data_IF_915748125031
#
_entry.id   IF_915748125031
#
_cell.length_a   1.000
_cell.length_b   1.000
_cell.length_c   1.000
_cell.angle_alpha   90.00
_cell.angle_beta   90.00
_cell.angle_gamma   90.00
#
_symmetry.space_group_name_H-M   'P 1'
#
loop_
_entity.id
_entity.type
_entity.pdbx_description
1 polymer ?
#
# COMPACT_ATOMS: atom_id res chain seq x y z
N UNK A 1 27.26 -30.89 -9.58
CA UNK A 1 26.92 -29.84 -10.33
C UNK A 1 25.48 -29.98 -11.41
N UNK A 2 24.32 -30.61 -10.40
CA UNK A 2 23.03 -30.82 -10.75
C UNK A 2 21.83 -31.05 -10.05
N UNK A 3 21.63 -30.06 -9.62
CA UNK A 3 20.62 -29.91 -8.22
C UNK A 3 19.92 -28.39 -8.64
N UNK A 4 20.07 -27.59 -9.24
CA UNK A 4 19.37 -26.53 -9.45
C UNK A 4 18.29 -26.21 -10.04
N UNK A 5 18.61 -26.65 -11.28
CA UNK A 5 17.77 -26.64 -12.60
C UNK A 5 16.43 -27.13 -11.56
N UNK A 6 15.76 -28.22 -11.10
CA UNK A 6 14.59 -28.77 -10.91
C UNK A 6 13.77 -27.97 -9.63
N UNK A 7 14.30 -27.02 -9.57
CA UNK A 7 13.66 -26.01 -8.04
C UNK A 7 12.54 -24.92 -9.23
N UNK A 8 13.82 -24.54 -10.53
CA UNK A 8 12.88 -23.64 -11.20
C UNK A 8 11.72 -23.88 -12.06
N UNK A 9 11.68 -25.39 -12.74
CA UNK A 9 10.77 -26.03 -13.39
C UNK A 9 9.18 -26.23 -12.17
N UNK A 10 9.41 -26.58 -11.08
CA UNK A 10 8.30 -26.68 -10.28
C UNK A 10 7.44 -25.32 -9.80
N UNK A 11 8.39 -24.52 -10.26
CA UNK A 11 7.10 -22.94 -10.21
C UNK A 11 6.23 -22.20 -11.13
N UNK A 12 7.05 -23.11 -12.52
CA UNK A 12 5.57 -23.61 -13.75
C UNK A 12 4.20 -23.88 -14.10
N UNK A 13 4.50 -24.79 -13.35
CA UNK A 13 2.72 -25.81 -13.57
C UNK A 13 1.58 -25.35 -12.56
N UNK A 14 2.06 -24.20 -12.10
CA UNK A 14 0.67 -23.54 -11.52
C UNK A 14 -0.01 -23.00 -12.18
N UNK A 15 -1.20 -23.99 -11.92
CA UNK A 15 -2.65 -23.04 -12.71
C UNK A 15 -2.53 -21.63 -13.09
N UNK A 16 -2.15 -20.63 -13.86
CA UNK A 16 -2.09 -19.56 -14.11
C UNK A 16 -3.29 -18.97 -14.06
N UNK A 17 -4.48 -19.33 -14.36
CA UNK A 17 -5.81 -18.49 -15.27
C UNK A 17 -6.68 -18.37 -13.76
N UNK A 18 -7.33 -16.99 -13.54
CA UNK A 18 -8.41 -16.99 -13.24
C UNK A 18 -8.34 -16.63 -11.20
N UNK A 19 -8.07 -15.77 -10.80
CA UNK A 19 -8.53 -14.90 -9.52
C UNK A 19 -8.25 -13.83 -9.76
N UNK A 20 -9.35 -12.16 -9.41
CA UNK A 20 -8.74 -11.00 -8.83
C UNK A 20 -8.08 -10.73 -7.60
N UNK A 21 -6.86 -11.19 -7.81
CA UNK A 21 -5.98 -11.18 -6.40
C UNK A 21 -5.50 -9.67 -6.46
N UNK A 22 -4.84 -9.22 -5.06
CA UNK A 22 -4.32 -8.17 -4.59
C UNK A 22 -2.50 -8.49 -4.74
N UNK A 23 -1.95 -8.62 -6.19
CA UNK A 23 -0.98 -9.41 -6.67
C UNK A 23 -0.30 -7.43 -6.46
N UNK A 24 -0.65 -6.46 -6.63
CA UNK A 24 -0.40 -5.00 -7.07
C UNK A 24 -1.31 -4.19 -6.50
N UNK A 25 -1.25 -3.57 -5.79
CA UNK A 25 -2.17 -2.38 -5.36
C UNK A 25 -1.60 -0.81 -6.02
N UNK A 26 -2.46 -0.28 -7.19
CA UNK A 26 -1.49 1.14 -7.36
C UNK A 26 -1.36 2.49 -6.22
N UNK A 27 -0.23 3.05 -6.50
CA UNK A 27 -0.62 4.42 -5.25
C UNK A 27 -1.62 4.79 -5.13
N UNK A 28 -2.03 5.60 -6.07
CA UNK A 28 -3.36 6.29 -6.30
C UNK A 28 -4.96 5.11 -5.95
N UNK A 29 -4.76 4.05 -6.05
CA UNK A 29 -5.61 3.37 -5.63
C UNK A 29 -6.34 3.17 -3.76
N UNK A 30 -7.37 3.80 -3.80
CA UNK A 30 -7.79 3.34 -2.27
C UNK A 30 -8.24 1.52 -1.70
N UNK A 31 -8.27 1.58 -0.55
CA UNK A 31 -8.95 0.22 0.34
C UNK A 31 -10.28 0.06 -0.27
N UNK A 32 -10.92 -0.88 -0.42
CA UNK A 32 -12.38 -0.78 -0.80
C UNK A 32 -13.68 -0.68 0.36
N UNK A 33 -14.24 -0.09 0.44
CA UNK A 33 -15.22 -0.05 1.80
C UNK A 33 -15.29 -0.87 2.68
N UNK A 34 -15.23 -0.68 3.92
CA UNK A 34 -15.28 -1.99 4.80
C UNK A 34 -13.78 -3.09 4.68
N UNK A 35 -13.01 -2.67 3.98
CA UNK A 35 -11.81 -3.41 3.68
C UNK A 35 -11.01 -3.38 4.94
N UNK A 36 -10.05 -4.39 5.57
CA UNK A 36 -8.89 -3.75 6.00
C UNK A 36 -7.78 -4.56 5.65
N UNK A 37 -6.30 -4.02 5.89
CA UNK A 37 -5.55 -4.11 5.33
C UNK A 37 -4.57 -4.40 6.60
N UNK A 38 -3.73 -5.54 6.36
CA UNK A 38 -2.17 -5.71 7.98
C UNK A 38 -1.14 -5.72 6.90
N UNK A 39 0.08 -4.30 6.98
CA UNK A 39 1.11 -4.86 6.46
C UNK A 39 2.21 -5.25 7.41
N UNK A 40 3.15 -6.61 7.22
CA UNK A 40 4.68 -6.15 8.11
C UNK A 40 5.34 -6.46 7.16
N UNK A 41 6.35 -5.70 7.25
CA UNK A 41 7.84 -5.45 6.22
C UNK A 41 9.04 -5.07 7.00
N UNK A 42 9.90 -5.60 6.93
CA UNK A 42 11.13 -5.29 7.62
C UNK A 42 12.32 -5.36 6.49
N UNK A 43 13.15 -4.03 6.70
CA UNK A 43 13.75 -3.71 5.79
C UNK A 43 15.74 -3.93 6.63
N UNK A 44 16.77 -4.00 5.31
CA UNK A 44 17.96 -4.13 5.79
C UNK A 44 18.75 -3.58 5.16
N UNK A 45 20.13 -2.33 5.44
CA UNK A 45 20.39 -0.94 5.13
C UNK A 45 21.81 -1.35 5.74
N UNK A 46 22.77 -1.93 5.12
CA UNK A 46 23.88 -1.86 5.13
C UNK A 46 24.78 -1.11 4.59
N UNK A 47 25.80 0.23 4.89
CA UNK A 47 25.80 1.04 4.57
C UNK A 47 27.52 1.08 3.98
N UNK A 48 27.82 1.34 3.17
CA UNK A 48 29.24 1.07 2.77
C UNK A 48 30.31 2.00 3.11
N UNK A 49 30.10 3.57 2.77
CA UNK A 49 30.28 4.58 2.71
C UNK A 49 28.86 5.79 3.40
N UNK A 50 29.79 6.89 2.88
CA UNK A 50 28.52 8.39 3.07
C UNK A 50 28.27 9.25 1.87
N UNK A 51 27.78 9.77 1.24
CA UNK A 51 27.80 11.37 0.56
C UNK A 51 28.35 12.02 1.76
N UNK A 52 28.77 12.83 1.79
CA UNK A 52 29.25 14.12 2.23
C UNK A 52 28.20 15.30 2.05
N UNK A 53 28.03 16.35 2.68
CA UNK A 53 27.39 17.61 2.55
C UNK A 53 27.63 18.15 1.21
N UNK A 54 28.32 17.97 0.56
CA UNK A 54 28.48 18.56 -1.09
C UNK A 54 28.61 17.40 -1.75
N UNK A 55 28.02 16.05 -1.57
CA UNK A 55 27.46 15.27 -2.56
C UNK A 55 28.66 14.11 -2.71
N UNK A 56 30.15 14.35 -2.39
CA UNK A 56 30.90 13.64 -2.68
C UNK A 56 31.44 12.12 -1.73
N UNK A 57 31.75 11.19 -2.21
CA UNK A 57 31.30 9.95 -1.34
C UNK A 57 32.30 9.40 -1.08
N UNK A 58 32.38 9.17 0.49
CA UNK A 58 33.53 8.80 1.02
C UNK A 58 33.48 7.36 1.70
N UNK A 59 34.37 6.83 1.80
CA UNK A 59 34.24 4.81 2.19
C UNK A 59 33.99 5.00 3.86
N UNK A 60 34.21 4.33 4.14
CA UNK A 60 34.08 4.36 6.04
C UNK A 60 35.42 3.89 6.37
N UNK A 61 36.01 4.38 7.35
CA UNK A 61 37.18 4.47 7.75
C UNK A 61 38.11 2.66 8.16
N UNK A 62 38.63 2.09 7.25
CA UNK A 62 39.27 1.18 7.81
C UNK A 62 38.23 -0.28 8.65
N UNK A 63 37.71 -0.56 9.80
CA UNK A 63 37.26 -1.69 10.41
C UNK A 63 35.10 -0.59 10.09
N UNK A 64 35.46 0.35 10.31
CA UNK A 64 33.89 1.20 10.19
C UNK A 64 33.17 0.40 9.61
N UNK A 65 31.74 0.05 10.83
CA UNK A 65 30.52 -0.30 9.56
C UNK A 65 29.65 -0.30 10.28
N UNK A 66 28.01 0.15 9.90
CA UNK A 66 27.01 0.60 9.62
C UNK A 66 25.88 -0.02 9.42
N UNK A 67 25.31 -0.69 10.08
CA UNK A 67 24.20 -1.18 9.36
C UNK A 67 22.47 -0.59 10.23
N UNK A 68 21.50 -0.83 9.86
CA UNK A 68 20.51 -0.43 10.14
C UNK A 68 19.23 -1.80 9.91
N UNK A 69 18.44 -1.93 10.96
CA UNK A 69 17.40 -3.11 10.33
C UNK A 69 16.02 -2.03 11.19
N UNK A 70 15.04 -2.22 9.77
CA UNK A 70 13.70 -1.76 10.15
C UNK A 70 12.47 -2.82 10.10
N UNK A 71 11.94 -2.91 11.46
CA UNK A 71 10.35 -3.23 11.26
C UNK A 71 9.03 -2.16 11.20
N UNK A 72 8.44 -2.66 10.30
CA UNK A 72 7.11 -1.79 10.00
C UNK A 72 5.67 -2.64 10.28
N UNK A 73 4.93 -2.42 11.03
CA UNK A 73 3.57 -3.13 11.50
C UNK A 73 2.31 -1.65 10.78
N UNK A 74 1.44 -1.89 9.75
CA UNK A 74 0.96 -0.92 9.20
C UNK A 74 -0.73 -1.46 9.25
N UNK A 75 -1.68 -0.60 9.85
CA UNK A 75 -2.84 -1.25 9.69
C UNK A 75 -4.05 -0.23 9.12
N UNK A 76 -4.85 -1.09 8.03
CA UNK A 76 -5.30 0.07 6.86
C UNK A 76 -6.88 0.06 6.81
N UNK A 77 -7.60 0.64 7.10
CA UNK A 77 -8.92 0.39 7.01
C UNK A 77 -9.85 1.38 5.55
N UNK A 78 -10.65 0.93 4.95
CA UNK A 78 -11.51 1.59 3.99
C UNK A 78 -12.71 2.26 4.78
N UNK A 79 -12.38 3.38 4.12
CA UNK A 79 -14.00 4.26 5.20
C UNK A 79 -14.55 4.93 3.83
N UNK A 80 -15.79 4.26 3.72
CA UNK A 80 -16.74 4.29 2.07
C UNK A 80 -15.44 3.91 0.88
N UNK A 81 -16.15 5.04 -0.25
CA UNK A 81 -15.50 4.77 -1.38
C UNK A 81 -14.18 4.94 -1.68
N UNK A 82 -13.98 6.58 -1.24
CA UNK A 82 -12.65 7.49 -1.42
C UNK A 82 -12.22 7.58 0.11
N UNK A 83 -11.92 7.26 1.15
CA UNK A 83 -11.09 7.51 2.26
C UNK A 83 -10.68 6.21 3.07
N UNK A 84 -9.31 6.54 3.32
CA UNK A 84 -8.50 5.53 4.39
C UNK A 84 -8.54 5.89 5.05
N UNK A 85 -8.23 5.49 6.07
CA UNK A 85 -7.56 5.73 7.95
C UNK A 85 -6.48 4.33 7.48
N UNK A 86 -5.10 4.55 8.16
CA UNK A 86 -3.86 4.03 8.26
C UNK A 86 -3.19 4.10 9.97
N UNK A 87 -2.66 3.51 10.53
CA UNK A 87 -2.17 3.72 11.74
C UNK A 87 -0.29 3.05 11.00
N UNK A 88 0.71 3.38 11.48
CA UNK A 88 1.79 2.31 11.48
C UNK A 88 2.23 2.63 12.51
N UNK A 89 3.31 1.83 13.03
CA UNK A 89 4.48 1.71 13.74
C UNK A 89 5.66 1.16 13.34
N UNK A 90 6.72 1.93 13.63
CA UNK A 90 8.31 1.50 13.01
C UNK A 90 8.70 1.41 14.26
N UNK A 91 9.76 -0.08 14.12
CA UNK A 91 11.15 -0.68 15.01
C UNK A 91 12.05 -0.37 14.70
N UNK A 92 12.72 0.24 14.84
CA UNK A 92 14.13 0.29 14.46
C UNK A 92 15.72 -0.72 15.45
N UNK A 93 16.44 -0.89 14.76
CA UNK A 93 17.54 -1.55 15.24
C UNK A 93 18.48 -0.62 14.06
N UNK A 94 19.65 -0.21 14.96
CA UNK A 94 20.80 0.75 14.65
C UNK A 94 21.79 -0.12 15.45
N UNK A 95 23.13 -0.65 14.57
CA UNK A 95 24.61 -1.34 15.24
C UNK A 95 25.28 -0.33 13.81
N UNK A 96 27.01 0.17 15.00
CA UNK A 96 27.87 0.84 14.14
C UNK A 96 29.05 0.71 15.00
N UNK A 97 30.06 0.21 14.03
CA UNK A 97 31.92 0.76 14.43
C UNK A 97 32.19 1.92 13.93
N UNK A 98 32.41 2.68 14.93
CA UNK A 98 33.10 4.17 14.75
C UNK A 98 34.16 4.05 15.30
N UNK A 99 34.89 5.26 14.65
CA UNK A 99 36.18 5.77 15.39
C UNK A 99 35.81 6.98 16.11
N UNK A 100 35.83 7.40 17.36
CA UNK A 100 35.62 8.41 18.08
C UNK A 100 37.15 8.94 18.79
N UNK A 101 37.58 10.34 17.85
CA UNK A 101 38.79 11.02 18.31
C UNK A 101 39.83 10.65 18.81
N UNK A 102 40.10 9.10 18.24
CA UNK A 102 41.10 8.23 18.70
C UNK A 102 41.66 6.95 17.63
N UNK A 103 42.69 6.43 17.74
CA UNK A 103 42.57 5.22 16.57
C UNK A 103 42.14 3.50 16.95
N UNK A 104 40.54 4.16 18.18
CA UNK A 104 40.09 2.30 18.99
C UNK A 104 39.47 2.52 18.32
N UNK A 105 38.24 1.75 17.40
CA UNK A 105 37.05 1.19 17.04
C UNK A 105 36.10 1.01 17.95
N UNK A 106 35.35 1.47 18.53
CA UNK A 106 34.31 1.26 18.89
C UNK A 106 33.30 1.00 18.60
N UNK A 107 31.98 -0.09 19.49
CA UNK A 107 30.62 -0.89 18.87
C UNK A 107 29.44 -0.27 19.77
N UNK A 108 28.91 0.30 19.32
CA UNK A 108 27.53 0.34 19.75
C UNK A 108 26.72 -0.05 19.22
N UNK A 109 25.19 -0.69 19.75
CA UNK A 109 23.72 -0.92 19.21
C UNK A 109 22.70 -0.20 20.32
N UNK A 110 22.17 0.34 19.08
CA UNK A 110 20.35 0.38 20.56
C UNK A 110 19.10 0.30 19.16
N UNK A 111 18.37 -0.40 19.68
CA UNK A 111 17.03 -0.76 19.21
C UNK A 111 15.67 -0.14 20.02
N UNK A 112 14.59 -0.59 19.81
CA UNK A 112 13.23 0.39 19.90
C UNK A 112 12.24 1.00 19.00
N UNK A 113 11.02 0.57 19.47
CA UNK A 113 10.40 1.71 18.90
C UNK A 113 10.84 3.06 18.29
N UNK A 114 10.59 3.13 17.13
CA UNK A 114 11.19 4.79 16.68
C UNK A 114 10.29 5.57 16.43
N UNK A 115 8.86 5.22 15.97
CA UNK A 115 8.03 6.11 15.79
C UNK A 115 6.32 5.13 15.48
N UNK A 116 5.30 6.18 15.88
CA UNK A 116 3.91 5.90 15.54
C UNK A 116 3.62 7.04 14.50
N UNK A 117 2.69 6.70 13.29
CA UNK A 117 1.90 7.08 12.89
C UNK A 117 0.70 7.30 12.44
N UNK A 118 -0.28 8.19 11.81
CA UNK A 118 -1.60 8.23 11.24
C UNK A 118 -1.45 8.75 10.02
N UNK A 119 -2.03 8.15 8.93
CA UNK A 119 -2.24 8.74 7.61
C UNK A 119 -3.72 8.95 7.19
N UNK A 120 -4.06 9.67 6.70
CA UNK A 120 -5.39 9.74 6.12
C UNK A 120 -5.07 9.83 4.61
N UNK A 121 -5.80 8.94 3.42
CA UNK A 121 -5.90 9.03 2.24
C UNK A 121 -7.27 9.21 1.85
N UNK A 122 -7.35 10.07 0.27
CA UNK A 122 -8.38 10.25 -0.52
C UNK A 122 -7.92 9.82 -1.62
N UNK A 123 -8.83 8.85 -2.33
CA UNK A 123 -9.40 8.24 -3.60
C UNK A 123 -9.84 9.32 -4.47
N UNK A 124 -9.24 9.59 -5.01
CA UNK A 124 -10.41 10.30 -6.40
C UNK A 124 -10.77 9.34 -7.65
N UNK A 125 -11.81 9.81 -8.13
CA UNK A 125 -12.38 8.77 -8.41
C UNK A 125 -11.79 8.72 -10.26
N UNK A 126 -11.16 7.36 -10.77
CA UNK A 126 -10.72 7.11 -11.65
C UNK A 126 -11.08 8.00 -13.27
N UNK A 127 -10.27 8.92 -13.98
CA UNK A 127 -10.79 9.24 -15.54
C UNK A 127 -10.27 7.98 -15.80
N UNK A 128 -10.79 7.57 -16.79
CA UNK A 128 -10.11 6.62 -17.90
C UNK A 128 -9.30 5.44 -16.90
N UNK A 129 -8.05 5.96 -17.65
CA UNK A 129 -6.94 4.66 -17.26
C UNK A 129 -6.28 5.89 -15.91
N UNK A 130 -6.67 7.20 -16.04
CA UNK A 130 -5.34 7.59 -14.56
C UNK A 130 -6.41 7.83 -13.56
N UNK A 131 -6.08 7.69 -11.99
CA UNK A 131 -5.95 7.76 -11.27
C UNK A 131 -4.80 8.42 -10.21
N UNK A 132 -6.05 9.67 -9.43
CA UNK A 132 -5.39 9.82 -8.36
C UNK A 132 -5.70 10.20 -6.90
N UNK A 133 -4.89 10.21 -6.21
CA UNK A 133 -5.17 10.50 -4.73
C UNK A 133 -4.10 11.37 -3.75
N UNK A 134 -4.72 11.76 -2.61
CA UNK A 134 -3.92 12.85 -1.89
C UNK A 134 -4.30 11.81 -0.62
N UNK A 135 -2.72 12.25 0.04
CA UNK A 135 -2.16 11.42 1.71
C UNK A 135 -1.51 12.40 2.80
N UNK A 136 -1.95 12.72 3.73
CA UNK A 136 -1.94 13.53 4.80
C UNK A 136 -1.75 12.25 5.95
N UNK A 137 -0.22 12.48 6.31
CA UNK A 137 0.79 11.44 7.31
C UNK A 137 0.68 12.39 8.18
N UNK A 138 0.85 12.30 9.46
CA UNK A 138 1.30 12.92 10.84
C UNK A 138 2.16 11.35 11.10
N UNK A 139 3.58 11.70 12.17
CA UNK A 139 4.29 11.19 12.44
C UNK A 139 4.93 11.44 13.96
N UNK A 140 5.16 10.89 15.01
CA UNK A 140 5.70 10.93 16.20
C UNK A 140 6.43 9.98 16.35
N UNK A 141 8.08 10.24 17.19
CA UNK A 141 8.79 9.41 17.04
C UNK A 141 8.68 9.16 19.53
N UNK A 142 8.86 8.07 19.19
CA UNK A 142 8.91 7.79 20.90
C UNK A 142 10.18 7.97 21.78
N UNK A 143 11.21 8.49 21.15
CA UNK A 143 12.11 9.15 22.04
C UNK A 143 12.37 10.44 21.33
N UNK A 144 13.46 11.08 22.71
CA UNK A 144 13.93 12.36 22.11
C UNK A 144 15.15 12.62 22.33
N UNK A 145 15.84 13.26 21.30
CA UNK A 145 17.25 13.23 20.81
C UNK A 145 17.98 14.27 22.36
N UNK A 146 19.21 13.31 22.40
CA UNK A 146 20.36 13.66 22.83
C UNK A 146 21.30 14.70 22.01
N UNK A 147 21.60 16.16 22.24
CA UNK A 147 22.94 16.86 21.70
C UNK A 147 24.10 16.65 22.93
N UNK A 148 25.30 17.02 21.66
CA UNK A 148 26.81 17.07 22.56
C UNK A 148 27.36 18.55 21.99
N UNK A 149 27.68 18.75 22.97
CA UNK A 149 28.54 20.04 22.06
C UNK A 149 29.83 19.20 21.34
N UNK A 150 30.82 18.12 21.88
CA UNK A 150 31.87 17.95 21.23
C UNK A 150 31.51 16.62 20.78
N UNK A 151 32.42 16.17 19.77
CA UNK A 151 32.32 14.74 19.72
C UNK A 151 33.26 13.47 20.56
N UNK A 152 34.29 14.12 21.51
CA UNK A 152 34.34 13.30 22.80
C UNK A 152 33.73 13.70 23.89
N UNK A 153 32.09 14.21 23.73
CA UNK A 153 31.47 14.19 24.87
C UNK A 153 30.19 12.92 24.86
N UNK A 154 30.37 12.41 23.51
CA UNK A 154 29.50 11.18 22.95
C UNK A 154 29.80 9.91 23.93
N UNK A 155 28.99 9.46 24.57
CA UNK A 155 29.58 7.87 25.02
C UNK A 155 29.64 7.06 24.58
N UNK A 156 30.67 6.17 24.47
CA UNK A 156 30.89 5.39 23.54
C UNK A 156 30.10 4.13 22.86
N UNK A 157 28.84 3.67 24.03
CA UNK A 157 27.48 2.80 23.70
C UNK A 157 26.43 3.80 22.90
N UNK A 158 26.27 5.24 22.89
CA UNK A 158 25.21 5.89 22.35
C UNK A 158 25.03 5.57 21.20
N UNK A 159 23.79 5.44 20.67
CA UNK A 159 23.70 5.85 19.50
C UNK A 159 21.66 6.03 19.15
N UNK A 160 21.50 7.05 18.44
CA UNK A 160 20.58 7.68 17.78
C UNK A 160 19.71 6.46 17.18
N UNK A 161 18.41 6.61 17.68
CA UNK A 161 18.06 6.02 16.75
C UNK A 161 16.71 6.52 15.47
N UNK A 162 17.17 7.86 15.78
CA UNK A 162 17.02 8.37 14.22
C UNK A 162 17.22 10.09 14.76
N UNK A 163 16.05 10.55 13.18
CA UNK A 163 15.32 12.39 13.68
C UNK A 163 14.52 12.30 14.93
N UNK A 164 14.64 12.93 15.90
CA UNK A 164 13.74 12.66 16.65
C UNK A 164 12.47 14.15 16.71
N UNK A 165 11.24 13.64 16.96
CA UNK A 165 10.03 15.56 16.90
C UNK A 165 8.70 14.08 16.33
N UNK A 166 8.51 15.24 15.86
CA UNK A 166 7.08 15.33 14.76
C UNK A 166 7.86 15.28 13.56
N UNK A 167 6.89 14.56 12.65
CA UNK A 167 7.33 14.91 11.01
C UNK A 167 5.47 15.08 9.69
N UNK A 168 5.75 16.10 9.30
CA UNK A 168 4.07 15.77 8.63
C UNK A 168 4.39 15.75 7.44
N UNK A 169 3.78 14.92 6.24
CA UNK A 169 3.84 15.14 5.49
C UNK A 169 2.40 14.91 4.84
N UNK A 170 2.28 15.50 3.31
CA UNK A 170 1.34 15.73 2.49
C UNK A 170 2.02 15.10 1.08
N UNK A 171 1.10 14.24 0.38
CA UNK A 171 1.31 12.75 -0.74
C UNK A 171 0.34 13.56 -1.58
N UNK A 172 0.88 13.53 -3.11
CA UNK A 172 -0.06 13.35 -3.91
C UNK A 172 0.14 11.96 -5.03
N UNK A 173 -0.55 11.24 -5.12
CA UNK A 173 -0.41 9.99 -6.21
C UNK A 173 -1.10 9.86 -7.63
N UNK A 174 -0.23 9.19 -8.34
CA UNK A 174 -0.70 9.33 -9.60
C UNK A 174 -0.66 7.59 -10.16
N UNK A 175 -1.27 6.94 -10.69
CA UNK A 175 -1.35 5.77 -11.12
C UNK A 175 -2.00 5.61 -12.47
N UNK A 176 -1.62 5.03 -13.72
CA UNK A 176 -1.71 5.20 -15.02
C UNK A 176 -1.88 3.50 -15.70
N UNK A 177 -3.11 3.44 -15.26
CA UNK A 177 -3.26 1.78 -16.16
C UNK A 177 -3.00 1.32 -17.18
N UNK A 178 -1.90 1.86 -17.84
CA UNK A 178 -1.47 1.29 -19.64
C UNK A 178 -2.35 -0.01 -20.57
N UNK A 179 -2.41 -1.16 -19.60
CA UNK A 179 -3.30 -2.18 -19.71
C UNK A 179 -3.47 -3.04 -18.31
N UNK A 180 -4.25 -4.16 -18.55
CA UNK A 180 -4.59 -4.90 -17.46
C UNK A 180 -3.93 -5.41 -16.40
N UNK A 181 -2.24 -5.58 -17.01
CA UNK A 181 -1.30 -6.20 -16.54
C UNK A 181 0.15 -4.96 -15.99
N UNK A 182 -0.03 -3.60 -16.43
CA UNK A 182 1.06 -2.50 -16.51
C UNK A 182 0.47 -1.66 -16.14
N UNK A 183 1.19 -1.14 -14.63
CA UNK A 183 1.07 0.18 -14.09
C UNK A 183 1.95 0.79 -14.35
N UNK A 184 1.94 2.06 -14.06
CA UNK A 184 2.70 3.57 -14.32
C UNK A 184 2.32 4.08 -13.26
N UNK A 185 3.09 4.67 -11.62
CA UNK A 185 2.81 4.90 -10.89
C UNK A 185 3.80 6.34 -10.55
N UNK A 186 3.68 6.98 -10.02
CA UNK A 186 4.00 8.56 -9.07
C UNK A 186 3.92 8.87 -7.23
N UNK A 187 4.58 8.95 -7.13
CA UNK A 187 4.12 9.53 -5.83
C UNK A 187 5.31 11.09 -5.53
N UNK A 188 4.40 12.07 -5.05
CA UNK A 188 5.06 12.74 -4.85
C UNK A 188 4.43 13.43 -3.05
N UNK A 189 5.85 13.40 -2.31
CA UNK A 189 5.37 13.79 -1.02
C UNK A 189 6.14 14.92 -0.32
N UNK A 190 5.48 16.54 -0.25
CA UNK A 190 6.44 17.60 0.75
C UNK A 190 6.27 16.48 2.13
N UNK A 191 7.50 17.01 2.49
CA UNK A 191 7.67 16.34 3.92
C UNK A 191 8.38 17.28 4.74
N UNK A 192 7.75 17.57 6.20
CA UNK A 192 8.44 18.58 7.03
C UNK A 192 8.72 17.58 8.16
N UNK A 193 10.29 17.31 8.08
CA UNK A 193 11.41 16.34 8.53
C UNK A 193 11.09 16.75 10.39
N UNK A 194 11.19 15.91 10.98
CA UNK A 194 11.41 16.10 12.44
C UNK A 194 12.94 16.89 12.80
N UNK A 195 13.13 17.54 13.91
CA UNK A 195 14.37 18.61 13.74
C UNK A 195 14.35 19.88 12.91
N UNK A 196 15.57 20.48 12.90
CA UNK A 196 16.11 21.40 12.43
C UNK A 196 16.09 21.14 10.89
N UNK A 197 15.96 19.89 10.25
CA UNK A 197 15.96 19.21 9.18
C UNK A 197 15.36 20.38 7.72
N UNK A 198 16.00 20.59 6.92
CA UNK A 198 14.88 21.13 5.61
C UNK A 198 14.16 20.32 5.10
N UNK A 199 12.76 21.24 4.90
CA UNK A 199 11.69 20.65 4.09
C UNK A 199 12.41 19.71 2.85
N UNK A 200 11.77 18.64 2.99
CA UNK A 200 11.69 17.49 1.58
C UNK A 200 10.63 17.56 0.28
N UNK A 201 11.21 17.09 -0.68
CA UNK A 201 10.10 16.38 -1.44
C UNK A 201 10.78 14.66 -1.72
N UNK A 202 9.84 14.36 -1.08
CA UNK A 202 10.32 12.86 -1.30
C UNK A 202 9.50 12.53 -3.03
N UNK A 203 10.03 11.67 -3.48
CA UNK A 203 9.55 11.07 -5.14
C UNK A 203 9.82 9.91 -4.92
N UNK A 204 8.93 8.95 -5.76
CA UNK A 204 8.93 7.59 -5.80
C UNK A 204 8.06 7.47 -7.06
N UNK A 205 9.03 6.96 -8.43
CA UNK A 205 8.37 6.48 -9.43
C UNK A 205 8.45 5.11 -9.95
N UNK A 206 7.49 4.50 -10.52
CA UNK A 206 7.52 2.83 -10.61
C UNK A 206 7.08 2.74 -11.87
N UNK A 207 6.88 1.40 -12.75
CA UNK A 207 6.45 0.64 -13.60
C UNK A 207 6.50 -0.79 -12.84
N UNK A 208 5.18 -1.29 -12.83
CA UNK A 208 5.04 -2.43 -12.31
C UNK A 208 4.40 -3.31 -13.40
N UNK A 209 4.69 -4.55 -13.52
CA UNK A 209 4.47 -5.39 -14.88
C UNK A 209 3.79 -6.54 -13.49
N UNK A 210 2.60 -6.69 -14.75
CA UNK A 210 1.76 -7.92 -13.17
C UNK A 210 1.24 -8.86 -14.06
N UNK A 211 2.07 -10.48 -13.78
CA UNK A 211 1.24 -11.53 -14.31
C UNK A 211 0.41 -12.14 -13.08
N UNK A 212 0.50 -13.52 -13.22
CA UNK A 212 -1.18 -13.65 -12.44
C UNK A 212 -0.90 -14.15 -11.10
N UNK A 213 0.09 -14.19 -10.79
CA UNK A 213 0.48 -14.81 -9.15
C UNK A 213 2.13 -13.61 -8.79
N UNK A 214 2.86 -13.52 -9.87
CA UNK A 214 3.85 -12.24 -9.60
C UNK A 214 3.92 -10.75 -10.67
N UNK A 215 4.28 -10.07 -9.61
CA UNK A 215 4.64 -9.26 -10.56
C UNK A 215 5.84 -8.33 -9.87
N UNK A 216 6.43 -8.13 -11.02
CA UNK A 216 7.80 -7.13 -11.19
C UNK A 216 7.14 -5.47 -11.31
N UNK A 217 8.65 -5.17 -10.02
CA UNK A 217 8.45 -3.60 -10.22
C UNK A 217 9.66 -2.63 -10.39
N UNK A 218 10.07 -1.64 -11.29
CA UNK A 218 11.21 -1.56 -11.07
C UNK A 218 10.94 0.36 -10.99
N UNK A 219 11.94 0.82 -10.47
CA UNK A 219 11.43 2.13 -10.17
C UNK A 219 12.79 2.66 -9.38
N UNK A 220 12.46 4.02 -9.29
CA UNK A 220 13.51 5.40 -8.99
C UNK A 220 12.79 5.84 -8.19
N UNK A 221 13.38 5.82 -6.42
CA UNK A 221 12.39 6.57 -5.35
C UNK A 221 14.10 7.55 -5.15
N UNK A 222 13.64 8.45 -3.93
CA UNK A 222 14.59 9.39 -3.89
C UNK A 222 13.79 10.70 -3.09
N UNK A 223 14.86 11.36 -2.85
CA UNK A 223 14.69 12.54 -1.62
C UNK A 223 15.15 13.70 -2.19
N UNK A 224 14.58 15.17 -2.32
CA UNK A 224 15.26 16.41 -2.81
C UNK A 224 14.98 17.14 -1.67
N UNK A 225 15.69 18.00 -1.20
CA UNK A 225 15.94 19.08 -0.11
C UNK A 225 15.48 20.41 -0.62
N UNK A 226 14.73 21.26 0.09
CA UNK A 226 14.45 22.37 -0.46
C UNK A 226 15.75 23.64 0.05
N UNK A 227 16.32 23.14 0.58
CA UNK A 227 17.64 23.84 1.27
C UNK A 227 16.94 24.91 2.20
N UNK A 228 16.71 24.65 2.98
CA UNK A 228 16.26 25.31 4.28
C UNK A 228 16.96 25.01 5.31
N UNK A 229 17.76 24.11 5.30
CA UNK A 229 18.26 24.21 7.08
C UNK A 229 19.41 24.85 7.69
N UNK A 230 19.14 25.30 8.32
CA UNK A 230 19.79 26.43 9.52
C UNK A 230 21.25 26.40 9.18
N UNK A 231 21.75 24.81 8.87
CA UNK A 231 23.30 25.02 9.22
C UNK A 231 23.56 24.94 7.63
N UNK A 232 23.21 25.14 6.39
CA UNK A 232 23.17 25.45 5.24
C UNK A 232 24.73 26.05 5.11
N UNK A 233 24.64 27.17 5.12
CA UNK A 233 25.76 28.04 5.23
C UNK A 233 27.00 27.89 6.60
N UNK A 234 26.68 27.01 7.52
CA UNK A 234 27.62 26.62 8.61
C UNK A 234 27.25 25.39 8.70
N UNK A 235 27.88 24.25 8.21
CA UNK A 235 27.42 22.94 8.49
C UNK A 235 28.28 22.36 10.20
N UNK A 236 29.29 23.23 10.35
CA UNK A 236 29.95 22.66 11.49
C UNK A 236 29.66 22.97 12.46
N UNK A 237 29.02 23.89 12.59
CA UNK A 237 28.29 24.60 14.12
C UNK A 237 27.17 23.12 14.21
N UNK A 238 26.22 22.81 13.29
CA UNK A 238 24.98 21.50 13.88
C UNK A 238 25.33 21.26 15.01
N UNK A 239 24.57 20.86 15.89
CA UNK A 239 24.72 20.17 17.35
C UNK A 239 25.01 18.79 17.13
N UNK A 240 26.05 17.52 17.67
CA UNK A 240 26.16 16.95 17.50
C UNK A 240 25.29 16.15 18.06
N UNK A 241 25.23 14.53 17.50
CA UNK A 241 24.40 14.05 18.10
C UNK A 241 25.02 11.88 17.96
N UNK A 242 24.92 11.26 18.56
CA UNK A 242 25.81 9.66 18.32
C UNK A 242 24.90 8.90 17.06
N UNK A 243 25.59 9.37 15.75
CA UNK A 243 25.10 8.38 15.00
C UNK A 243 25.51 7.61 14.48
N UNK A 244 27.27 7.21 14.78
CA UNK A 244 28.12 6.35 14.52
C UNK A 244 28.67 6.47 13.22
N UNK A 245 28.99 5.77 12.26
CA UNK A 245 30.17 6.03 11.05
C UNK A 245 29.09 6.02 10.03
N UNK A 246 27.37 6.10 10.43
CA UNK A 246 26.81 6.18 8.89
C UNK A 246 26.06 7.08 8.29
N UNK A 247 26.39 8.08 9.11
CA UNK A 247 26.11 9.45 8.28
C UNK A 247 24.63 9.67 8.48
N UNK A 248 23.44 9.10 8.85
CA UNK A 248 22.29 8.99 8.34
C UNK A 248 21.16 9.99 8.85
N UNK A 249 21.75 10.53 10.03
CA UNK A 249 20.88 11.39 10.81
C UNK A 249 21.79 12.82 10.67
N UNK A 250 21.07 13.62 11.81
CA UNK A 250 21.50 15.02 11.91
C UNK A 250 22.23 15.45 10.50
N UNK A 251 21.98 15.25 9.21
CA UNK A 251 21.75 15.29 7.84
C UNK A 251 21.50 16.93 7.55
N UNK A 252 22.47 17.65 6.61
CA UNK A 252 22.07 18.74 6.07
C UNK A 252 21.43 18.46 4.60
N UNK A 253 20.47 19.34 4.40
CA UNK A 253 19.83 19.21 3.21
C UNK A 253 19.93 17.70 2.54
N UNK A 254 19.20 17.03 2.96
CA UNK A 254 19.62 15.28 2.41
C UNK A 254 18.79 15.44 0.87
N UNK A 255 19.90 14.69 -0.04
CA UNK A 255 19.21 14.42 -1.29
C UNK A 255 19.86 13.09 -1.61
N UNK A 256 18.69 12.60 -2.30
CA UNK A 256 19.53 11.10 -2.71
C UNK A 256 18.51 10.34 -4.13
N UNK A 257 19.02 10.16 -5.11
CA UNK A 257 18.20 8.79 -5.99
C UNK A 257 18.84 7.38 -5.84
N UNK A 258 17.39 6.34 -5.81
CA UNK A 258 17.65 4.83 -5.69
C UNK A 258 16.97 4.64 -6.26
N UNK A 259 17.53 4.25 -7.46
CA UNK A 259 16.96 3.16 -8.10
C UNK A 259 16.84 1.85 -7.76
N UNK A 260 15.29 0.87 -7.47
CA UNK A 260 14.98 -0.52 -6.81
C UNK A 260 14.58 -0.98 -7.77
N UNK A 261 14.25 -2.71 -7.58
CA UNK A 261 13.66 -3.50 -8.23
C UNK A 261 12.81 -4.22 -7.09
N UNK A 262 11.43 -4.78 -7.03
CA UNK A 262 10.61 -4.99 -6.51
C UNK A 262 9.90 -6.34 -7.03
N UNK A 263 9.86 -6.85 -6.46
CA UNK A 263 8.95 -8.41 -6.88
C UNK A 263 7.56 -8.42 -5.88
N UNK A 264 6.55 -9.28 -6.44
CA UNK A 264 5.20 -9.32 -6.21
C UNK A 264 5.08 -10.65 -5.56
N UNK A 265 4.66 -11.73 -4.99
CA UNK A 265 3.66 -12.73 -4.83
C UNK A 265 2.15 -12.76 -4.43
N UNK A 266 1.27 -13.04 -5.18
CA UNK A 266 -0.16 -12.91 -4.15
C UNK A 266 -0.21 -14.41 -4.07
N UNK A 267 -0.86 -14.96 -3.30
CA UNK A 267 -1.60 -16.32 -3.21
C UNK A 267 -2.99 -15.94 -2.34
N UNK A 268 -3.89 -16.32 -2.78
CA UNK A 268 -5.34 -15.63 -1.92
C UNK A 268 -5.11 -14.30 -0.98
N UNK A 269 -5.57 -13.88 -0.05
CA UNK A 269 -5.64 -12.30 0.30
C UNK A 269 -4.35 -12.58 0.76
N UNK A 270 -3.12 -12.41 0.43
CA UNK A 270 -1.86 -12.57 0.74
C UNK A 270 -1.10 -12.03 -0.41
N UNK A 271 -0.30 -10.95 0.37
CA UNK A 271 0.93 -10.54 -1.19
C UNK A 271 2.19 -10.64 -0.45
N UNK A 272 3.36 -11.39 -0.60
CA UNK A 272 4.90 -11.24 -0.34
C UNK A 272 5.14 -9.88 -1.19
N UNK A 273 6.19 -9.04 -0.73
CA UNK A 273 7.17 -8.02 -1.46
C UNK A 273 8.19 -8.27 -1.18
N UNK A 274 9.08 -8.08 -2.16
CA UNK A 274 10.74 -8.39 -1.90
C UNK A 274 10.83 -7.02 -2.56
N UNK A 275 12.04 -6.22 -1.97
CA UNK A 275 12.65 -5.03 -3.02
C UNK A 275 13.59 -4.84 -2.45
N UNK A 276 14.84 -4.50 -3.25
CA UNK A 276 16.06 -4.28 -3.29
C UNK A 276 16.54 -3.11 -3.94
N UNK A 277 17.19 -2.03 -3.61
CA UNK A 277 17.77 -1.10 -4.22
C UNK A 277 19.18 -0.08 -3.57
N UNK A 278 19.78 0.33 -4.27
CA UNK A 278 21.42 1.04 -3.94
C UNK A 278 21.17 2.91 -4.41
N UNK A 279 21.68 3.46 -3.15
CA UNK A 279 21.94 4.64 -3.57
C UNK A 279 22.63 5.36 -4.37
N UNK A 280 22.74 5.67 -5.58
CA UNK A 280 23.31 5.78 -6.53
C UNK A 280 24.17 7.20 -6.95
N UNK A 281 23.41 8.10 -5.87
CA UNK A 281 23.76 9.69 -5.74
C UNK A 281 22.79 10.07 -4.47
N UNK A 282 23.60 10.99 -4.10
CA UNK A 282 23.20 11.78 -2.72
C UNK A 282 24.11 12.80 -2.16
N UNK A 283 23.21 13.72 -1.00
CA UNK A 283 24.08 15.00 -0.61
C UNK A 283 23.57 14.65 1.22
N UNK A 284 24.65 13.98 1.76
CA UNK A 284 24.00 13.83 3.25
C UNK A 284 23.68 12.69 4.03
N UNK A 285 23.92 11.74 3.17
CA UNK A 285 23.20 10.43 2.97
C UNK A 285 24.08 9.24 2.76
N UNK A 286 23.94 8.28 3.67
CA UNK A 286 24.29 7.26 3.10
C UNK A 286 24.72 6.36 2.08
N UNK A 287 25.70 5.84 1.63
CA UNK A 287 25.93 5.32 0.61
C UNK A 287 25.56 3.95 0.78
N UNK A 288 24.78 3.09 0.29
CA UNK A 288 24.46 1.69 0.66
C UNK A 288 23.70 0.51 -0.38
N UNK A 289 23.22 -0.34 -0.13
CA UNK A 289 22.13 -0.95 -0.74
C UNK A 289 20.88 -1.18 0.47
N UNK A 290 19.83 -1.44 0.01
CA UNK A 290 18.50 -2.03 0.89
C UNK A 290 18.12 -2.95 0.46
N UNK A 291 17.71 -4.06 1.39
CA UNK A 291 16.83 -5.39 1.06
C UNK A 291 15.63 -5.28 1.97
N UNK A 292 14.06 -5.38 1.48
CA UNK A 292 12.66 -5.23 2.42
C UNK A 292 12.71 -6.46 1.85
N UNK A 293 11.67 -7.20 3.05
CA UNK A 293 10.41 -8.28 2.81
C UNK A 293 9.70 -7.70 3.39
N UNK A 294 8.27 -7.60 2.18
CA UNK A 294 6.93 -7.54 3.18
C UNK A 294 5.35 -8.62 3.27
N UNK A 295 4.93 -8.57 4.39
CA UNK A 295 3.99 -9.58 4.08
C UNK A 295 2.61 -8.69 4.05
N UNK A 296 1.59 -8.79 3.09
CA UNK A 296 0.55 -7.80 3.03
C UNK A 296 -0.75 -8.92 3.46
N UNK A 297 -1.80 -8.78 3.73
CA UNK A 297 -3.29 -9.34 4.05
C UNK A 297 -4.15 -8.39 3.66
N UNK A 298 -5.02 -8.20 3.05
CA UNK A 298 -5.61 -8.01 2.32
C UNK A 298 -7.24 -8.61 2.51
N UNK A 299 -8.35 -7.92 2.94
CA UNK A 299 -9.65 -8.10 2.60
C UNK A 299 -10.08 -7.78 1.00
N UNK A 300 -11.51 -8.13 0.50
CA UNK A 300 -11.92 -7.65 -0.45
C UNK A 300 -13.08 -6.20 -0.20
N UNK A 301 -13.50 -6.66 1.17
CA UNK A 301 -14.46 -5.40 1.41
C UNK A 301 -15.97 -5.71 0.25
N UNK A 302 -16.30 -4.34 0.70
CA UNK A 302 -17.82 -4.10 -0.20
C UNK A 302 -17.33 -3.93 -1.27
N UNK A 303 -17.22 -4.75 -2.74
CA UNK A 303 -17.10 -4.16 -4.15
C UNK A 303 -18.13 -2.85 -4.38
N UNK A 304 -17.71 -2.37 -5.48
CA UNK A 304 -18.86 -1.37 -5.58
C UNK A 304 -19.61 -2.37 -6.79
N UNK A 305 -20.41 -3.26 -7.30
CA UNK A 305 -20.98 -4.32 -7.53
C UNK A 305 -21.90 -4.52 -5.85
N UNK A 306 -21.39 -5.05 -5.13
CA UNK A 306 -22.48 -4.94 -4.07
C UNK A 306 -22.91 -3.80 -3.32
N UNK A 307 -21.90 -2.36 -3.37
CA UNK A 307 -22.57 -1.15 -2.34
C UNK A 307 -23.61 -1.02 -3.29
N UNK A 308 -24.00 -0.71 -4.91
CA UNK A 308 -24.98 -0.69 -5.46
C UNK A 308 -26.36 -1.36 -5.22
N UNK A 309 -26.03 -2.38 -4.11
CA UNK A 309 -26.90 -3.51 -3.95
C UNK A 309 -27.67 -3.18 -2.49
N UNK A 310 -26.69 -2.51 -1.61
CA UNK A 310 -26.95 -2.51 -0.15
C UNK A 310 -27.57 -0.66 -0.26
N UNK A 311 -27.45 0.06 -1.18
CA UNK A 311 -28.10 1.21 -1.86
C UNK A 311 -29.13 1.34 -1.64
N UNK A 312 -29.70 2.07 -0.48
CA UNK A 312 -31.16 1.89 -1.07
C UNK A 312 -32.68 1.94 -1.99
N UNK A 313 -32.29 0.52 -2.34
CA UNK A 313 -33.50 -0.16 -3.53
C UNK A 313 -35.09 0.48 -2.67
N UNK A 314 -36.05 1.44 -2.94
CA UNK A 314 -37.15 0.92 -1.67
C UNK A 314 -37.68 0.11 -2.97
N UNK A 315 -38.22 -1.07 -2.65
CA UNK A 315 -38.87 -2.27 -3.46
C UNK A 315 -40.17 -2.12 -3.37
N UNK A 316 -40.85 -1.91 -4.24
CA UNK A 316 -42.42 -1.41 -4.27
C UNK A 316 -42.71 -2.73 -4.48
N UNK A 317 -42.19 -3.99 -5.76
CA UNK A 317 -43.21 -4.91 -5.82
C UNK A 317 -42.55 -5.77 -4.83
N UNK A 318 -43.18 -7.11 -4.39
CA UNK A 318 -42.73 -8.26 -3.92
C UNK A 318 -43.29 -9.35 -5.01
N UNK A 319 -42.36 -10.52 -5.03
CA UNK A 319 -42.60 -11.32 -6.05
C UNK A 319 -42.25 -12.84 -5.90
N UNK A 320 -42.26 -13.81 -6.33
CA UNK A 320 -41.72 -15.34 -6.19
C UNK A 320 -41.48 -15.79 -7.68
N UNK A 321 -40.17 -16.37 -7.46
CA UNK A 321 -39.94 -17.09 -8.76
C UNK A 321 -40.69 -18.28 -8.96
N UNK A 322 -41.59 -18.18 -10.03
CA UNK A 322 -42.81 -19.62 -10.23
C UNK A 322 -42.07 -20.43 -11.10
N UNK A 323 -41.38 -20.10 -12.34
CA UNK A 323 -40.75 -20.74 -13.05
C UNK A 323 -39.83 -20.39 -13.66
N UNK A 324 -38.55 -21.04 -13.76
CA UNK A 324 -37.05 -20.73 -14.51
C UNK A 324 -36.89 -21.83 -15.90
N UNK A 325 -36.60 -20.69 -17.12
CA UNK A 325 -36.04 -21.46 -18.19
C UNK A 325 -34.99 -22.34 -18.11
N UNK A 326 -35.13 -23.83 -18.82
CA UNK A 326 -34.19 -24.70 -19.15
C UNK A 326 -32.66 -23.95 -19.14
N UNK A 327 -32.57 -22.73 -20.20
CA UNK A 327 -31.30 -21.91 -20.18
C UNK A 327 -30.74 -21.18 -18.42
N UNK A 328 -32.17 -20.73 -18.11
CA UNK A 328 -31.45 -20.12 -16.78
C UNK A 328 -31.75 -18.58 -17.14
N UNK A 329 -31.93 -18.37 -18.05
CA UNK A 329 -31.80 -16.70 -19.22
C UNK A 329 -32.96 -15.79 -18.63
N UNK A 330 -34.01 -16.80 -18.59
CA UNK A 330 -36.13 -16.16 -18.24
C UNK A 330 -36.58 -16.68 -17.05
N UNK A 331 -36.98 -15.84 -16.01
CA UNK A 331 -38.03 -16.21 -15.36
C UNK A 331 -39.31 -15.42 -15.21
N UNK A 332 -40.19 -16.89 -14.59
CA UNK A 332 -41.24 -16.26 -14.71
C UNK A 332 -42.20 -15.61 -13.09
N UNK A 333 -42.17 -14.81 -12.52
CA UNK A 333 -42.92 -14.17 -11.63
C UNK A 333 -44.63 -14.50 -11.23
N UNK A 334 -44.76 -14.39 -10.24
CA UNK A 334 -45.95 -14.16 -9.70
C UNK A 334 -46.84 -13.01 -9.75
N UNK A 335 -46.42 -12.17 -10.09
CA UNK A 335 -46.81 -10.54 -10.25
C UNK A 335 -46.83 -9.82 -11.75
N UNK A 336 -47.82 -9.44 -11.64
CA UNK A 336 -48.10 -9.26 -12.77
C UNK A 336 -49.02 -7.70 -13.35
N UNK A 337 -49.72 -7.10 -13.99
CA UNK A 337 -50.14 -6.05 -14.42
C UNK A 337 -50.91 -5.43 -13.23
N UNK A 338 -51.63 -6.38 -12.67
CA UNK A 338 -52.75 -6.42 -11.38
C UNK A 338 -51.78 -6.00 -10.22
N UNK A 339 -50.14 -5.93 -10.08
CA UNK A 339 -49.41 -5.19 -9.33
C UNK A 339 -48.42 -4.47 -9.28
N UNK A 340 -48.93 -3.36 -10.67
CA UNK A 340 -48.66 -2.29 -11.20
C UNK A 340 -47.00 -3.19 -11.64
N UNK A 341 -46.56 -3.87 -12.54
CA UNK A 341 -45.59 -4.43 -13.08
C UNK A 341 -45.56 -4.36 -14.72
N UNK A 342 -45.16 -2.94 -15.01
CA UNK A 342 -44.91 -2.49 -16.49
C UNK A 342 -43.91 -3.30 -17.11
N UNK A 343 -43.73 -3.65 -18.43
CA UNK A 343 -42.83 -4.07 -19.10
C UNK A 343 -41.22 -2.93 -18.71
N UNK A 344 -40.26 -3.49 -18.74
CA UNK A 344 -39.09 -2.59 -18.57
C UNK A 344 -38.97 -2.57 -16.94
N UNK A 345 -40.23 -2.64 -15.93
CA UNK A 345 -39.54 -2.92 -14.49
C UNK A 345 -38.51 -3.30 -14.50
N UNK A 346 -37.68 -3.30 -13.11
CA UNK A 346 -36.29 -3.74 -12.58
C UNK A 346 -36.42 -5.13 -11.61
N UNK A 347 -35.96 -5.84 -11.62
CA UNK A 347 -36.16 -7.23 -11.07
C UNK A 347 -35.18 -7.41 -10.31
N UNK A 348 -34.85 -7.39 -9.14
CA UNK A 348 -33.62 -8.05 -8.15
C UNK A 348 -34.03 -8.99 -7.50
N UNK A 349 -33.81 -10.63 -8.05
CA UNK A 349 -33.60 -11.92 -7.55
C UNK A 349 -32.84 -12.36 -6.35
N UNK A 350 -33.61 -12.51 -5.47
CA UNK A 350 -32.67 -12.77 -4.28
C UNK A 350 -32.87 -14.03 -3.68
N UNK A 351 -32.09 -15.15 -3.06
CA UNK A 351 -32.68 -16.34 -2.55
C UNK A 351 -32.28 -16.14 -0.47
N UNK A 352 -33.87 -16.32 -0.38
CA UNK A 352 -33.90 -16.80 1.10
C UNK A 352 -33.29 -18.07 1.97
N UNK A 353 -32.43 -17.46 2.90
CA UNK A 353 -31.74 -18.69 3.06
C UNK A 353 -32.75 -19.05 4.44
N UNK A 354 -32.31 -19.97 5.06
CA UNK A 354 -33.57 -20.70 6.46
C UNK A 354 -33.18 -19.47 7.64
N UNK A 355 -32.25 -18.89 7.84
CA UNK A 355 -31.74 -17.91 8.50
C UNK A 355 -32.50 -16.30 8.78
N UNK A 356 -33.06 -16.23 7.07
CA UNK A 356 -33.81 -14.78 7.10
C UNK A 356 -32.96 -14.11 6.41
N UNK A 357 -31.45 -14.16 5.80
CA UNK A 357 -30.71 -13.18 5.26
C UNK A 357 -31.30 -13.53 3.74
N UNK A 358 -31.44 -12.48 2.78
CA UNK A 358 -31.76 -12.51 1.02
C UNK A 358 -30.62 -11.86 0.72
N UNK A 359 -29.87 -12.97 0.12
CA UNK A 359 -28.60 -13.11 -0.78
C UNK A 359 -29.18 -12.62 -2.45
N UNK A 360 -28.63 -11.33 -2.98
CA UNK A 360 -29.11 -11.16 -4.25
C UNK A 360 -27.93 -12.38 -5.09
N UNK A 361 -28.94 -12.36 -6.08
CA UNK A 361 -28.43 -13.85 -7.17
C UNK A 361 -28.20 -13.39 -8.81
N UNK A 362 -29.41 -12.68 -8.85
CA UNK A 362 -29.28 -11.80 -10.13
C UNK A 362 -30.41 -10.65 -10.52
N UNK A 363 -30.17 -10.24 -11.47
CA UNK A 363 -31.21 -9.05 -11.59
C UNK A 363 -31.52 -8.79 -13.47
N UNK A 364 -32.85 -8.76 -13.54
CA UNK A 364 -33.28 -8.44 -14.55
C UNK A 364 -34.68 -7.68 -14.81
N UNK A 365 -35.13 -7.60 -16.19
CA UNK A 365 -35.94 -6.78 -16.65
C UNK A 365 -37.46 -7.41 -16.93
N UNK A 366 -38.69 -6.82 -16.68
CA UNK A 366 -39.69 -7.81 -17.13
C UNK A 366 -39.78 -7.15 -18.18
N UNK A 367 -39.55 -8.28 -19.57
CA UNK A 367 -39.82 -8.60 -20.57
C UNK A 367 -41.32 -8.68 -21.23
N UNK A 368 -41.91 -9.32 -20.84
CA UNK A 368 -43.80 -9.72 -21.07
C UNK A 368 -44.52 -9.49 -19.98
N UNK A 369 -45.61 -9.12 -19.79
CA UNK A 369 -46.19 -8.94 -18.50
C UNK A 369 -47.83 -9.46 -19.33
N UNK A 370 -48.14 -10.52 -18.49
CA UNK A 370 -49.75 -10.65 -18.18
C UNK A 370 -50.07 -10.10 -16.69
N UNK A 371 -51.42 -10.65 -17.03
CA UNK A 371 -52.73 -9.96 -15.71
C UNK A 371 -52.09 -10.38 -14.66
N UNK A 372 -51.83 -11.72 -14.27
CA UNK A 372 -51.20 -12.05 -13.02
C UNK A 372 -49.76 -12.68 -12.71
N UNK A 373 -48.75 -12.42 -13.89
CA UNK A 373 -47.49 -12.95 -14.05
C UNK A 373 -46.83 -12.55 -15.01
N UNK A 374 -45.78 -12.36 -15.11
CA UNK A 374 -44.62 -11.62 -15.72
C UNK A 374 -43.52 -12.54 -15.77
N UNK A 375 -42.93 -12.37 -17.30
CA UNK A 375 -41.35 -12.99 -17.77
C UNK A 375 -40.60 -11.53 -17.32
N UNK A 376 -39.49 -12.22 -16.73
CA UNK A 376 -38.44 -11.15 -16.53
C UNK A 376 -37.05 -11.70 -17.59
N UNK A 377 -36.22 -11.34 -17.98
CA UNK A 377 -35.32 -11.42 -18.73
C UNK A 377 -34.08 -11.16 -18.03
N UNK A 378 -33.30 -12.07 -17.40
CA UNK A 378 -31.94 -11.95 -16.65
C UNK A 378 -30.58 -11.14 -17.64
N UNK A 379 -30.47 -10.17 -16.83
CA UNK A 379 -29.78 -9.05 -17.49
C UNK A 379 -28.32 -9.14 -16.73
N UNK A 380 -28.01 -9.75 -15.32
CA UNK A 380 -26.98 -9.69 -14.99
C UNK A 380 -27.25 -10.65 -13.93
N UNK A 381 -25.59 -11.63 -13.72
CA UNK A 381 -26.00 -12.79 -12.86
C UNK A 381 -25.02 -12.05 -11.58
N UNK A 382 -24.76 -11.84 -10.36
CA UNK A 382 -23.92 -11.79 -9.17
C UNK A 382 -23.54 -12.68 -8.90
N UNK A 383 -24.08 -14.26 -8.30
CA UNK A 383 -23.76 -14.95 -7.94
C UNK A 383 -23.75 -15.96 -8.66
N UNK A 384 -22.50 -17.13 -8.69
CA UNK A 384 -22.87 -18.37 -9.13
C UNK A 384 -23.86 -19.27 -8.63
N UNK A 385 -25.17 -18.92 -8.43
CA UNK A 385 -26.22 -20.05 -8.03
C UNK A 385 -27.11 -20.13 -8.83
N UNK A 386 -27.54 -21.30 -9.26
CA UNK A 386 -28.89 -21.77 -9.67
C UNK A 386 -30.05 -21.52 -9.33
N UNK A 387 -30.83 -20.13 -9.92
CA UNK A 387 -31.93 -19.86 -9.63
C UNK A 387 -33.20 -20.92 -9.79
N UNK A 388 -33.75 -21.28 -8.99
CA UNK A 388 -34.73 -21.78 -8.45
C UNK A 388 -36.61 -21.66 -8.40
N UNK A 389 -36.83 -22.52 -8.39
CA UNK A 389 -38.69 -21.81 -7.88
C UNK A 389 -38.44 -21.74 -6.58
N UNK A 390 -39.02 -20.51 -6.12
CA UNK A 390 -39.22 -19.96 -4.90
C UNK A 390 -37.92 -18.77 -4.10
N UNK A 391 -37.56 -18.79 -5.19
CA UNK A 391 -36.86 -17.34 -4.52
C UNK A 391 -37.31 -16.23 -4.48
N UNK A 392 -36.97 -15.23 -4.02
CA UNK A 392 -38.19 -13.87 -3.84
C UNK A 392 -37.42 -12.93 -5.20
N UNK A 393 -38.30 -12.05 -5.80
CA UNK A 393 -37.99 -11.57 -6.79
C UNK A 393 -38.04 -10.04 -6.71
N UNK A 394 -38.21 -8.52 -6.42
CA UNK A 394 -38.09 -7.52 -5.76
C UNK A 394 -38.15 -6.31 -6.80
N UNK A 395 -39.13 -6.09 -7.29
CA UNK A 395 -39.29 -4.78 -8.67
C UNK A 395 -39.29 -3.12 -8.08
N UNK A 396 -38.63 -2.79 -8.70
CA UNK A 396 -38.43 -1.31 -8.26
C UNK A 396 -38.44 -0.68 -9.95
#
# INVERSE_FOLDING_TARGET
MFKVALILVLFFSVDLFSQTRPLYSPSAKGLNPKSYMIKAAGSYHPTNGIFNFNGEKTSLNGDESYLMTEGNVELGYGIGTKLDAFISTRFRQISSKHTNGGSTTLSATNSGVESFAGTVKYSFIPDDKIQWAMDFTYRQTSYEQKFFQSASDIPDTELVLGDAGQEYSFGVHTSYARNRGHYLNSILKYVVPANDLSDEINYRFESAWLWQRLGIILGVQGIQSLKKDNFTIDPQNKPLQATGSGGRFNSINREKVEPFLGINWAFNKWRLEGETGLTMSGVSVPNGQYFSLGFVYKTSGVTGDSFKIESFKEYVIEATVIKVSPRGKFLKIDQGISSDVEKGTKFDIFQTDYFGENILVASGVAYEVGADSAIVKILKKYKKIQIKKGFAARGY
#
